data_IF_105244186761
#
_entry.id   IF_105244186761
#
_cell.length_a   1.000
_cell.length_b   1.000
_cell.length_c   1.000
_cell.angle_alpha   90.00
_cell.angle_beta   90.00
_cell.angle_gamma   90.00
#
_symmetry.space_group_name_H-M   'P 1'
#
loop_
_entity.id
_entity.type
_entity.pdbx_description
1 polymer ?
#
# COMPACT_ATOMS: atom_id res chain seq x y z
N UNK A 1 15.12 -24.56 26.93
CA UNK A 1 15.34 -23.32 25.85
C UNK A 1 14.55 -23.83 24.56
N UNK A 2 12.86 -23.78 24.63
CA UNK A 2 12.34 -24.31 23.53
C UNK A 2 11.74 -23.03 22.74
N UNK A 3 12.92 -23.14 20.89
CA UNK A 3 13.04 -22.43 20.44
C UNK A 3 11.56 -23.00 19.36
N UNK A 4 10.51 -21.55 19.02
CA UNK A 4 9.77 -21.76 17.96
C UNK A 4 9.98 -22.84 16.94
N UNK A 5 9.36 -23.95 16.83
CA UNK A 5 9.67 -24.77 15.60
C UNK A 5 9.51 -23.78 14.18
N UNK A 6 10.78 -23.96 13.08
CA UNK A 6 11.07 -22.76 12.08
C UNK A 6 9.58 -23.08 11.40
N UNK A 7 8.67 -23.51 11.41
CA UNK A 7 7.53 -23.66 10.15
C UNK A 7 6.71 -22.47 10.86
N UNK A 8 6.46 -23.13 12.32
CA UNK A 8 5.46 -22.45 13.37
C UNK A 8 6.18 -20.54 13.00
N UNK A 9 7.27 -20.38 13.78
CA UNK A 9 7.88 -19.16 13.23
C UNK A 9 7.74 -18.21 12.91
N UNK A 10 7.95 -18.83 11.07
CA UNK A 10 7.73 -18.13 10.09
C UNK A 10 5.77 -17.91 9.56
N UNK A 11 5.41 -18.64 9.85
CA UNK A 11 3.52 -18.30 9.94
C UNK A 11 3.37 -17.45 11.23
N UNK A 12 3.71 -17.61 12.15
CA UNK A 12 3.39 -16.23 13.34
C UNK A 12 4.21 -14.94 13.09
N UNK A 13 5.29 -15.19 12.42
CA UNK A 13 5.68 -13.55 11.62
C UNK A 13 4.75 -13.10 10.38
N UNK A 14 4.58 -14.03 9.88
CA UNK A 14 3.72 -13.29 8.47
C UNK A 14 2.25 -12.95 9.02
N UNK A 15 1.93 -13.88 10.59
CA UNK A 15 0.43 -12.73 11.12
C UNK A 15 0.80 -11.51 11.89
N UNK A 16 2.10 -11.76 12.11
CA UNK A 16 2.50 -10.12 12.82
C UNK A 16 2.45 -9.01 12.11
N UNK A 17 2.25 -8.66 10.82
CA UNK A 17 2.05 -8.00 9.71
C UNK A 17 0.23 -7.78 9.06
N UNK A 18 0.04 -8.63 9.60
CA UNK A 18 -1.57 -8.52 9.09
C UNK A 18 -2.39 -8.01 10.10
N UNK A 19 -3.24 -7.10 10.01
CA UNK A 19 -4.23 -6.02 10.93
C UNK A 19 -5.02 -6.68 11.40
N UNK A 20 -5.27 -7.98 10.89
CA UNK A 20 -6.45 -9.08 11.32
C UNK A 20 -5.88 -10.55 11.68
N UNK A 21 -5.90 -11.13 13.07
CA UNK A 21 -5.77 -11.95 13.68
C UNK A 21 -3.92 -11.67 13.53
N UNK A 22 -3.72 -10.94 14.61
CA UNK A 22 -2.68 -10.24 14.51
C UNK A 22 -2.07 -11.10 15.64
N UNK A 23 -0.67 -11.64 15.54
CA UNK A 23 0.43 -12.11 16.19
C UNK A 23 1.72 -10.61 17.13
N UNK A 24 1.39 -10.76 18.13
CA UNK A 24 2.89 -9.76 18.76
C UNK A 24 3.60 -10.33 19.38
N UNK A 25 4.92 -9.65 20.36
CA UNK A 25 5.41 -9.85 21.54
C UNK A 25 4.96 -8.50 22.15
N UNK A 26 4.49 -8.58 23.47
CA UNK A 26 4.36 -7.07 24.02
C UNK A 26 5.88 -6.66 24.39
N UNK A 27 6.77 -7.27 25.16
CA UNK A 27 8.06 -7.17 24.86
C UNK A 27 9.18 -6.52 23.98
N UNK A 28 8.61 -6.71 22.20
CA UNK A 28 9.22 -6.40 21.49
C UNK A 28 8.26 -5.61 20.47
N UNK A 29 7.91 -5.05 21.36
CA UNK A 29 6.75 -4.05 20.43
C UNK A 29 6.14 -4.22 19.34
N UNK A 30 5.36 -5.99 19.10
CA UNK A 30 4.53 -6.47 18.47
C UNK A 30 5.65 -6.89 17.37
N UNK A 31 7.21 -7.50 17.20
CA UNK A 31 7.93 -7.83 16.30
C UNK A 31 8.17 -9.10 17.27
N UNK A 32 8.06 -10.09 16.56
CA UNK A 32 7.63 -11.89 17.21
C UNK A 32 9.73 -12.50 16.91
N UNK A 33 10.37 -12.85 17.73
CA UNK A 33 12.00 -12.86 18.02
C UNK A 33 11.25 -14.45 18.36
N UNK A 34 12.45 -15.52 17.72
CA UNK A 34 12.67 -16.68 18.07
C UNK A 34 12.71 -17.44 19.43
N UNK A 35 13.41 -16.10 20.22
CA UNK A 35 13.05 -16.02 21.93
C UNK A 35 12.01 -15.45 22.48
N UNK A 36 10.97 -15.44 22.12
CA UNK A 36 9.92 -14.40 22.66
C UNK A 36 9.40 -15.43 23.80
N UNK A 37 8.82 -14.91 24.87
CA UNK A 37 8.23 -15.73 25.78
C UNK A 37 6.89 -15.67 25.96
N UNK A 38 6.40 -14.58 25.78
CA UNK A 38 4.98 -14.02 25.74
C UNK A 38 4.85 -13.90 24.13
N UNK A 39 3.06 -14.80 23.51
CA UNK A 39 3.03 -13.74 22.48
C UNK A 39 1.09 -13.67 23.03
N UNK A 40 0.67 -11.75 21.85
CA UNK A 40 -0.52 -11.79 22.34
C UNK A 40 -1.17 -12.10 20.75
N UNK A 41 -2.22 -12.49 20.63
CA UNK A 41 -2.98 -12.94 19.47
C UNK A 41 -4.35 -11.56 19.96
N UNK A 42 -4.55 -10.94 18.97
CA UNK A 42 -5.21 -9.86 18.25
C UNK A 42 -6.27 -10.23 17.52
N UNK A 43 -7.46 -10.14 17.81
CA UNK A 43 -8.22 -9.80 16.74
C UNK A 43 -8.39 -9.13 15.29
N UNK A 44 -8.20 -7.50 15.46
CA UNK A 44 -7.55 -6.36 15.10
C UNK A 44 -6.70 -5.38 15.97
N UNK A 45 -5.59 -5.10 15.21
CA UNK A 45 -4.21 -4.48 15.59
C UNK A 45 -3.96 -3.38 14.96
N UNK A 46 -3.83 -1.73 14.49
CA UNK A 46 -3.43 -1.21 14.68
C UNK A 46 -2.10 -0.52 15.44
N UNK A 47 -1.44 -0.21 14.47
CA UNK A 47 0.03 0.71 14.80
C UNK A 47 -0.32 2.31 14.60
N UNK A 48 -0.26 3.32 15.86
CA UNK A 48 -0.34 4.44 15.25
C UNK A 48 1.18 4.67 16.04
N UNK A 49 2.22 5.33 15.13
CA UNK A 49 3.50 5.39 15.56
C UNK A 49 3.93 5.09 17.27
N UNK A 50 4.12 5.18 17.80
CA UNK A 50 4.71 4.87 19.17
C UNK A 50 3.85 3.76 19.76
N UNK A 51 2.50 3.90 19.24
CA UNK A 51 1.19 3.02 20.12
C UNK A 51 0.78 2.03 19.26
N UNK A 52 0.91 0.93 19.75
CA UNK A 52 -0.40 -0.54 18.86
C UNK A 52 -1.63 -0.06 20.29
N UNK A 53 -2.86 -0.31 19.21
CA UNK A 53 -4.43 -0.60 19.67
C UNK A 53 -4.48 -2.09 19.41
N UNK A 54 -4.95 -2.60 20.42
CA UNK A 54 -5.20 -4.41 20.48
C UNK A 54 -6.39 -4.64 20.75
N UNK A 55 -7.07 -5.02 19.89
CA UNK A 55 -8.77 -4.89 19.62
C UNK A 55 -8.70 -6.74 19.92
N UNK A 56 -9.60 -6.84 21.19
CA UNK A 56 -9.72 -8.15 21.16
C UNK A 56 -8.74 -9.15 21.43
N UNK A 57 -8.31 -9.09 22.81
CA UNK A 57 -6.50 -9.75 22.83
C UNK A 57 -6.58 -10.79 23.66
N UNK A 58 -5.73 -12.14 23.01
CA UNK A 58 -5.52 -12.95 24.49
C UNK A 58 -4.35 -13.10 24.42
N UNK A 59 -3.37 -13.36 25.55
CA UNK A 59 -2.10 -13.65 25.63
C UNK A 59 -2.15 -14.60 26.05
N UNK A 60 -0.70 -15.54 25.82
CA UNK A 60 -0.39 -16.65 25.85
C UNK A 60 1.06 -16.87 25.97
N UNK A 61 1.51 -16.78 27.32
CA UNK A 61 2.81 -16.89 27.77
C UNK A 61 3.96 -18.71 27.35
N UNK A 62 4.56 -18.49 26.73
CA UNK A 62 5.21 -19.89 26.00
C UNK A 62 6.29 -20.45 27.10
N UNK A 63 6.67 -19.70 28.63
CA UNK A 63 7.68 -20.21 29.18
C UNK A 63 6.40 -20.06 30.79
N UNK A 64 6.94 -21.58 31.81
CA UNK A 64 6.31 -21.91 32.54
C UNK A 64 7.35 -20.94 33.70
N UNK A 65 6.92 -19.40 33.83
CA UNK A 65 7.40 -18.36 35.06
C UNK A 65 6.04 -18.40 35.74
N UNK A 66 6.20 -19.69 37.06
CA UNK A 66 5.32 -20.14 37.72
C UNK A 66 5.11 -19.60 38.99
N UNK A 67 5.30 -17.73 38.77
CA UNK A 67 5.42 -16.79 39.70
C UNK A 67 4.87 -15.56 40.24
N UNK A 68 4.35 -15.11 38.84
CA UNK A 68 3.34 -13.96 38.66
C UNK A 68 2.18 -14.80 38.35
N UNK A 69 1.30 -14.80 38.78
CA UNK A 69 -0.27 -14.94 38.52
C UNK A 69 -0.34 -15.29 36.93
N UNK A 70 -0.97 -16.14 36.78
CA UNK A 70 -1.75 -15.78 35.11
C UNK A 70 -3.14 -15.32 35.21
N UNK A 71 -2.95 -13.72 34.85
CA UNK A 71 -3.84 -13.09 34.80
C UNK A 71 -4.06 -13.32 32.86
N UNK A 72 -4.87 -14.67 32.44
CA UNK A 72 -5.22 -14.70 31.05
C UNK A 72 -6.20 -13.13 31.16
N UNK A 73 -5.66 -12.22 30.94
CA UNK A 73 -6.56 -11.26 30.60
C UNK A 73 -6.69 -10.83 29.40
N UNK A 74 -7.86 -11.82 28.69
CA UNK A 74 -8.73 -11.33 27.85
C UNK A 74 -9.30 -10.01 27.73
N UNK A 75 -8.44 -9.34 26.83
CA UNK A 75 -8.84 -7.85 26.71
C UNK A 75 -9.44 -7.33 26.15
N UNK A 76 -10.55 -6.77 25.57
CA UNK A 76 -11.22 -6.02 24.45
C UNK A 76 -10.08 -4.89 23.79
N UNK A 77 -9.68 -4.28 24.65
CA UNK A 77 -8.77 -3.33 24.06
C UNK A 77 -7.53 -2.91 24.95
N UNK A 78 -6.34 -2.83 24.83
CA UNK A 78 -4.99 -2.76 25.32
C UNK A 78 -4.31 -1.63 24.44
N UNK A 79 -4.16 -0.67 25.23
CA UNK A 79 -2.80 -0.38 24.49
C UNK A 79 -1.37 -0.09 24.74
N UNK A 80 -0.82 -0.30 23.53
CA UNK A 80 1.04 -0.79 23.67
C UNK A 80 1.48 0.52 23.40
N UNK A 81 2.26 1.44 24.17
CA UNK A 81 3.15 2.41 24.44
C UNK A 81 4.94 1.70 24.02
N UNK A 82 5.44 2.27 23.48
CA UNK A 82 6.67 1.91 22.66
C UNK A 82 7.68 2.37 24.06
N UNK A 83 6.77 3.32 24.67
CA UNK A 83 7.32 3.83 25.76
C UNK A 83 7.66 2.58 26.88
N UNK A 84 6.69 2.35 27.50
CA UNK A 84 6.59 1.62 28.27
C UNK A 84 7.78 0.37 28.53
N UNK A 85 8.01 0.17 27.14
CA UNK A 85 9.15 -0.97 26.96
C UNK A 85 10.26 -0.16 26.41
N UNK A 86 10.16 1.06 26.34
CA UNK A 86 11.58 2.18 26.48
C UNK A 86 11.63 3.26 27.84
N UNK A 87 11.35 1.94 29.14
CA UNK A 87 11.33 2.91 30.31
C UNK A 87 12.42 3.58 30.15
N UNK A 88 11.50 5.38 30.68
CA UNK A 88 11.83 6.08 30.90
C UNK A 88 13.48 5.78 31.82
N UNK A 89 14.58 6.59 32.11
CA UNK A 89 15.69 6.69 32.95
C UNK A 89 15.05 6.91 34.16
N UNK A 90 14.62 5.69 35.27
CA UNK A 90 14.61 6.01 36.63
C UNK A 90 14.83 6.61 37.24
N UNK A 91 14.45 8.06 37.63
CA UNK A 91 15.04 9.14 38.13
C UNK A 91 16.41 9.12 39.75
N UNK A 92 15.58 7.74 40.55
CA UNK A 92 16.21 7.12 41.63
C UNK A 92 17.42 6.16 40.87
N UNK A 93 17.08 4.97 39.83
CA UNK A 93 17.99 4.10 40.13
C UNK A 93 19.33 4.87 38.99
N UNK A 94 18.96 6.26 38.23
CA UNK A 94 19.61 7.01 37.46
C UNK A 94 20.60 7.39 38.57
N UNK A 95 20.06 8.20 39.45
CA UNK A 95 20.84 9.19 40.89
C UNK A 95 20.92 7.75 41.87
N UNK A 96 21.26 7.00 41.86
CA UNK A 96 21.57 6.08 42.77
C UNK A 96 23.11 5.35 42.11
N UNK A 97 23.27 5.15 40.71
CA UNK A 97 24.27 4.75 40.01
C UNK A 97 25.58 5.86 40.01
N UNK A 98 24.81 7.53 40.19
CA UNK A 98 25.89 8.08 40.03
C UNK A 98 26.46 8.50 41.49
N UNK A 99 25.66 8.40 42.55
CA UNK A 99 26.02 8.49 43.82
C UNK A 99 26.75 7.09 44.22
N UNK A 100 26.54 6.09 43.52
CA UNK A 100 27.34 4.76 43.56
C UNK A 100 28.88 4.60 42.70
N UNK A 101 28.93 5.54 41.67
CA UNK A 101 30.35 6.31 41.17
C UNK A 101 30.86 7.02 41.73
N UNK A 102 30.47 8.35 42.28
CA UNK A 102 30.97 8.71 43.22
C UNK A 102 31.29 7.85 43.94
N UNK A 103 31.44 7.23 44.98
CA UNK A 103 31.72 6.56 46.22
C UNK A 103 32.57 5.93 45.96
N UNK A 104 32.50 5.25 44.43
CA UNK A 104 34.15 4.33 44.24
C UNK A 104 34.55 5.15 43.33
N UNK A 105 35.00 6.27 43.13
CA UNK A 105 35.61 7.56 42.16
C UNK A 105 36.45 8.18 43.34
N UNK A 106 35.79 8.98 44.70
CA UNK A 106 36.21 9.53 45.20
C UNK A 106 37.56 8.97 46.48
N UNK A 107 37.76 7.47 46.43
CA UNK A 107 39.14 7.40 47.25
C UNK A 107 39.97 7.08 46.35
N UNK A 108 39.90 7.33 45.12
CA UNK A 108 41.03 6.83 44.09
C UNK A 108 42.21 7.94 44.02
N UNK A 109 43.34 7.10 43.20
CA UNK A 109 44.73 8.11 43.42
C UNK A 109 44.15 8.72 42.24
N UNK A 110 45.23 9.81 41.76
CA UNK A 110 44.68 10.99 40.95
C UNK A 110 44.84 10.22 39.43
N UNK A 111 46.47 9.33 39.53
CA UNK A 111 46.27 8.43 38.21
C UNK A 111 45.25 7.84 37.69
N UNK A 112 44.79 6.68 38.70
CA UNK A 112 43.74 6.41 38.26
C UNK A 112 42.48 6.65 37.91
N UNK A 113 42.06 8.29 38.77
CA UNK A 113 41.20 8.81 38.04
C UNK A 113 41.43 9.10 36.73
N UNK A 114 42.72 9.56 36.05
CA UNK A 114 42.95 9.96 34.55
C UNK A 114 42.52 8.87 34.44
N UNK A 115 43.05 7.32 34.07
CA UNK A 115 42.75 6.32 33.61
C UNK A 115 41.17 6.47 32.83
N UNK A 116 40.96 6.07 34.16
CA UNK A 116 38.61 5.90 34.05
C UNK A 116 38.09 7.44 32.91
N UNK A 117 39.13 8.38 33.52
CA UNK A 117 38.65 9.44 32.49
C UNK A 117 38.66 9.23 31.36
N UNK A 118 40.03 8.98 30.52
CA UNK A 118 40.37 8.26 29.35
C UNK A 118 39.46 7.09 28.64
N UNK A 119 39.20 6.05 29.76
CA UNK A 119 38.61 5.16 29.16
C UNK A 119 36.63 5.47 29.28
N UNK A 120 36.23 6.60 30.13
CA UNK A 120 35.24 6.84 29.76
C UNK A 120 35.00 7.76 28.51
N UNK A 121 35.85 8.84 28.07
CA UNK A 121 36.12 9.71 26.91
C UNK A 121 36.09 8.73 26.02
N UNK A 122 36.84 8.17 25.76
CA UNK A 122 37.28 7.12 24.45
C UNK A 122 35.82 6.37 24.30
N UNK A 123 35.06 5.74 25.46
CA UNK A 123 33.39 4.96 25.26
C UNK A 123 32.54 6.00 24.42
N UNK A 124 32.73 7.28 25.53
CA UNK A 124 31.67 8.20 25.00
C UNK A 124 32.14 8.39 23.47
N UNK A 125 33.05 8.82 22.62
CA UNK A 125 33.48 8.97 21.41
C UNK A 125 32.94 8.19 20.51
N UNK A 126 32.83 6.63 21.29
CA UNK A 126 32.35 5.30 20.50
C UNK A 126 30.61 5.10 20.26
N UNK A 127 30.32 5.98 21.34
CA UNK A 127 28.73 6.24 21.57
C UNK A 127 28.47 7.50 20.49
N UNK A 128 29.25 8.31 20.36
CA UNK A 128 28.78 9.76 19.74
C UNK A 128 28.63 9.02 18.01
N UNK A 129 30.05 7.89 17.67
CA UNK A 129 30.19 7.62 15.99
C UNK A 129 28.61 6.90 15.94
N UNK A 130 28.48 5.98 16.63
CA UNK A 130 27.37 5.33 16.61
C UNK A 130 26.12 5.82 16.62
N UNK A 131 26.14 7.00 17.00
CA UNK A 131 24.86 7.68 16.72
C UNK A 131 24.35 8.28 15.87
N UNK A 132 25.86 9.04 15.30
CA UNK A 132 26.25 9.28 14.05
C UNK A 132 25.82 8.65 12.87
N UNK A 133 26.38 7.07 12.58
CA UNK A 133 25.64 5.93 11.93
C UNK A 133 24.52 5.78 11.87
N UNK A 134 24.06 6.09 12.84
CA UNK A 134 22.07 5.96 13.10
C UNK A 134 21.38 6.17 12.58
N UNK A 135 22.04 8.18 12.55
CA UNK A 135 21.49 9.56 11.97
C UNK A 135 21.51 8.89 10.62
N UNK A 136 22.72 8.88 10.06
CA UNK A 136 22.81 8.36 8.66
C UNK A 136 21.94 7.67 8.08
N UNK A 137 21.81 6.66 8.76
CA UNK A 137 20.08 5.64 8.58
C UNK A 137 19.43 6.22 8.47
N UNK A 138 18.69 6.78 9.04
CA UNK A 138 17.85 7.73 8.78
C UNK A 138 17.40 8.50 7.89
N UNK A 139 18.38 9.67 7.61
CA UNK A 139 18.34 10.49 6.54
C UNK A 139 18.06 9.27 4.89
N UNK A 140 18.88 7.71 5.08
CA UNK A 140 18.95 7.30 4.04
C UNK A 140 17.44 6.47 3.57
N UNK A 141 16.69 5.94 5.24
CA UNK A 141 15.31 5.54 5.07
C UNK A 141 14.27 6.91 4.61
N UNK A 142 14.65 8.13 4.64
CA UNK A 142 13.60 9.76 4.50
C UNK A 142 14.48 9.29 2.97
N UNK A 143 15.23 9.30 2.60
CA UNK A 143 15.69 9.45 0.99
C UNK A 143 15.00 8.18 0.29
N UNK A 144 14.61 6.81 0.63
CA UNK A 144 13.96 5.97 0.35
C UNK A 144 12.82 6.17 0.29
N UNK A 145 11.86 6.87 1.24
CA UNK A 145 10.56 7.24 1.22
C UNK A 145 9.97 8.53 0.10
N UNK A 146 10.83 9.43 0.55
CA UNK A 146 11.33 10.34 -0.42
C UNK A 146 11.10 10.06 -2.41
N UNK A 147 11.66 8.86 -2.68
CA UNK A 147 12.10 8.23 -3.71
C UNK A 147 10.26 7.10 -4.65
N UNK A 148 10.02 6.90 -3.23
CA UNK A 148 9.11 5.67 -3.30
C UNK A 148 7.37 6.74 -3.66
N UNK A 149 7.51 8.15 -3.32
CA UNK A 149 6.22 9.14 -3.72
C UNK A 149 5.90 9.40 -5.11
N UNK A 150 7.25 9.34 -5.67
CA UNK A 150 6.91 9.74 -7.40
C UNK A 150 6.76 8.32 -8.15
N UNK A 151 6.93 7.06 -7.76
CA UNK A 151 6.21 6.00 -8.14
C UNK A 151 4.88 5.70 -7.80
N UNK A 152 3.75 5.94 -6.83
CA UNK A 152 2.45 6.17 -6.39
C UNK A 152 1.85 7.19 -7.30
N UNK A 153 2.66 8.01 -8.11
CA UNK A 153 1.23 9.21 -8.51
C UNK A 153 0.76 8.35 -9.74
N UNK A 154 1.33 7.78 -10.85
CA UNK A 154 0.52 7.47 -11.84
C UNK A 154 -0.29 6.46 -11.67
N UNK A 155 -0.54 5.33 -10.55
CA UNK A 155 -1.10 4.51 -9.98
C UNK A 155 -2.33 5.39 -8.97
N UNK A 156 -2.17 6.75 -8.30
CA UNK A 156 -2.88 7.24 -7.54
C UNK A 156 -3.99 8.07 -8.77
N UNK A 157 -3.16 8.66 -10.19
CA UNK A 157 -4.34 9.02 -11.40
C UNK A 157 -5.07 7.88 -12.19
N UNK A 158 -4.79 6.53 -11.90
CA UNK A 158 -5.76 5.68 -12.24
C UNK A 158 -6.65 4.90 -11.53
N UNK A 159 -6.73 5.41 -9.83
CA UNK A 159 -7.40 4.74 -9.06
C UNK A 159 -8.86 4.62 -9.50
N UNK A 160 -9.53 5.71 -10.12
CA UNK A 160 -10.68 5.74 -10.09
C UNK A 160 -11.27 4.58 -11.30
N UNK A 161 -10.33 4.18 -12.34
CA UNK A 161 -10.51 2.88 -13.45
C UNK A 161 -10.58 1.94 -12.54
N UNK A 162 -9.04 1.51 -11.86
CA UNK A 162 -8.90 0.51 -10.80
C UNK A 162 -10.71 0.53 -9.71
N UNK A 163 -11.05 1.31 -9.20
CA UNK A 163 -11.75 0.97 -8.63
C UNK A 163 -13.02 0.95 -9.04
N UNK A 164 -14.08 0.82 -10.58
CA UNK A 164 -14.93 0.54 -11.37
C UNK A 164 -14.75 -1.25 -11.78
N UNK A 165 -13.57 -1.97 -11.20
CA UNK A 165 -13.86 -3.29 -11.51
C UNK A 165 -14.62 -3.98 -10.30
N UNK A 166 -15.43 -4.95 -10.78
CA UNK A 166 -16.04 -5.70 -9.52
C UNK A 166 -15.33 -6.89 -9.69
N UNK A 167 -15.47 -7.60 -8.36
CA UNK A 167 -14.08 -8.67 -8.22
C UNK A 167 -13.63 -8.85 -6.44
N UNK A 168 -13.01 -9.69 -6.50
CA UNK A 168 -11.81 -10.11 -5.76
C UNK A 168 -10.71 -9.28 -5.58
N UNK A 169 -10.31 -8.83 -7.01
CA UNK A 169 -8.94 -8.08 -7.25
C UNK A 169 -9.35 -6.64 -6.51
N UNK A 170 -10.46 -6.26 -6.71
CA UNK A 170 -10.77 -4.71 -5.81
C UNK A 170 -10.97 -4.88 -4.55
N UNK A 171 -10.96 -5.88 -4.19
CA UNK A 171 -10.73 -5.92 -2.34
C UNK A 171 -9.22 -5.95 -2.10
N UNK A 172 -8.52 -6.88 -2.48
CA UNK A 172 -7.17 -7.03 -2.63
C UNK A 172 -6.45 -5.77 -2.99
N UNK A 173 -6.99 -4.87 -3.80
CA UNK A 173 -5.75 -3.34 -4.27
C UNK A 173 -6.51 -2.47 -3.32
N UNK A 174 -7.59 -2.84 -2.74
CA UNK A 174 -8.13 -1.91 -1.65
C UNK A 174 -7.35 -2.28 0.07
N UNK A 175 -6.92 -3.47 0.43
CA UNK A 175 -6.21 -4.21 1.49
C UNK A 175 -4.66 -3.24 1.42
N UNK A 176 -4.45 -3.81 0.30
CA UNK A 176 -2.89 -3.16 -0.16
C UNK A 176 -2.92 -1.72 0.16
N UNK A 177 -3.74 -1.37 -0.65
CA UNK A 177 -3.44 0.34 -0.50
C UNK A 177 -3.87 1.31 1.28
N UNK A 178 -4.90 0.47 1.33
CA UNK A 178 -4.83 1.00 3.23
C UNK A 178 -3.94 0.22 3.87
N UNK A 179 -3.01 -0.88 3.67
CA UNK A 179 -1.92 -1.09 4.24
C UNK A 179 -0.84 -0.16 3.49
N UNK A 180 -0.37 0.16 2.55
CA UNK A 180 0.54 1.49 2.19
C UNK A 180 0.18 2.66 3.19
N UNK A 181 -0.93 3.40 2.89
CA UNK A 181 -1.22 4.58 3.42
C UNK A 181 -1.03 4.64 5.04
N UNK A 182 -1.54 3.53 5.57
CA UNK A 182 -1.51 3.61 7.40
C UNK A 182 0.40 3.14 7.85
N UNK A 183 0.92 2.47 6.35
CA UNK A 183 2.19 2.28 6.67
C UNK A 183 3.06 3.84 6.81
N UNK A 184 2.73 4.51 5.20
CA UNK A 184 3.20 5.80 5.20
C UNK A 184 2.79 6.74 6.82
N UNK A 185 1.49 6.71 7.33
CA UNK A 185 1.48 7.64 8.42
C UNK A 185 2.07 6.86 9.06
N UNK A 186 2.39 5.80 9.65
CA UNK A 186 3.29 5.30 10.88
C UNK A 186 4.72 5.93 10.49
N UNK A 187 5.19 5.58 9.32
CA UNK A 187 6.63 6.11 8.95
C UNK A 187 6.28 7.87 9.26
N UNK A 188 6.12 8.42 9.25
CA UNK A 188 5.88 10.16 9.41
C UNK A 188 5.57 10.11 10.70
N UNK A 189 4.95 9.53 11.52
CA UNK A 189 4.84 9.52 13.28
C UNK A 189 6.01 8.61 13.68
N UNK A 190 6.35 7.88 13.29
CA UNK A 190 8.06 7.74 13.59
C UNK A 190 9.22 8.55 13.11
N UNK A 191 8.88 9.47 12.28
CA UNK A 191 10.31 10.11 11.80
C UNK A 191 9.92 11.62 12.74
N UNK A 192 8.42 11.86 12.91
CA UNK A 192 8.28 12.84 14.13
C UNK A 192 9.04 12.78 15.26
N UNK A 193 8.61 11.39 15.83
CA UNK A 193 9.33 10.88 17.26
C UNK A 193 10.46 11.18 16.98
N UNK A 194 11.57 10.84 16.13
CA UNK A 194 12.94 10.94 15.78
C UNK A 194 13.74 12.00 15.52
N UNK A 195 12.84 13.43 15.10
CA UNK A 195 13.22 14.65 15.11
C UNK A 195 12.78 15.26 16.53
N UNK A 196 12.00 14.60 16.77
CA UNK A 196 11.55 15.69 18.37
C UNK A 196 12.63 15.77 19.02
N UNK A 197 12.56 17.37 19.68
CA UNK A 197 13.52 17.68 19.99
C UNK A 197 13.36 17.03 21.93
N UNK A 198 13.73 16.39 22.48
CA UNK A 198 13.76 16.03 23.52
C UNK A 198 14.54 16.61 24.50
N UNK A 199 14.22 17.49 26.13
CA UNK A 199 14.84 17.94 27.09
C UNK A 199 15.19 17.01 27.91
N UNK A 200 16.56 16.87 28.45
CA UNK A 200 17.07 15.91 29.56
C UNK A 200 18.43 16.99 30.31
N UNK A 201 17.95 17.02 31.57
CA UNK A 201 18.90 18.09 32.41
C UNK A 201 20.18 17.08 31.76
N UNK A 202 21.30 17.69 31.77
CA UNK A 202 22.16 17.85 31.48
C UNK A 202 23.41 18.81 32.73
N UNK A 203 24.10 17.87 32.42
CA UNK A 203 25.48 18.55 33.98
C UNK A 203 25.76 19.57 33.14
N UNK A 204 26.18 20.63 33.95
CA UNK A 204 26.50 22.17 33.74
C UNK A 204 28.43 22.05 34.13
N UNK A 205 29.29 22.97 33.32
CA UNK A 205 30.27 23.27 33.60
C UNK A 205 30.51 24.13 34.42
N UNK A 206 29.29 24.80 35.19
CA UNK A 206 29.40 25.85 36.63
C UNK A 206 29.86 24.80 37.71
N UNK A 207 29.11 23.30 37.59
CA UNK A 207 28.83 22.04 38.32
C UNK A 207 30.59 21.89 39.10
N UNK A 208 30.97 21.63 37.79
CA UNK A 208 32.76 21.49 37.69
C UNK A 208 33.29 22.29 38.29
N UNK A 209 33.29 23.62 37.86
CA UNK A 209 33.99 24.89 38.61
C UNK A 209 33.83 25.43 39.70
N UNK A 210 32.80 25.05 40.07
CA UNK A 210 32.41 25.33 41.58
C UNK A 210 32.73 24.61 42.62
N UNK A 211 33.02 23.53 42.47
CA UNK A 211 33.15 22.16 43.01
C UNK A 211 34.24 22.36 44.35
N UNK A 212 34.75 21.78 44.97
CA UNK A 212 35.53 21.53 46.01
C UNK A 212 36.55 20.72 45.46
N UNK A 213 36.67 19.90 44.74
CA UNK A 213 37.13 18.39 43.99
C UNK A 213 36.79 18.40 42.81
N UNK A 214 37.12 19.15 41.66
CA UNK A 214 36.93 19.36 40.54
C UNK A 214 37.73 18.40 39.72
N UNK A 215 38.64 17.90 39.87
CA UNK A 215 38.46 16.17 39.11
C UNK A 215 37.60 15.11 39.47
N UNK A 216 37.11 15.02 40.70
CA UNK A 216 36.08 14.17 40.97
C UNK A 216 35.09 14.64 40.10
N UNK A 217 34.53 15.70 40.30
CA UNK A 217 33.77 16.14 39.86
C UNK A 217 33.29 15.72 38.19
N UNK A 218 34.58 16.70 37.62
CA UNK A 218 34.47 16.30 36.10
C UNK A 218 34.36 15.11 35.79
N UNK A 219 35.03 13.87 36.28
CA UNK A 219 34.59 12.39 36.43
C UNK A 219 33.23 12.14 36.58
N UNK A 220 32.39 12.65 37.10
CA UNK A 220 31.21 12.52 37.26
C UNK A 220 30.49 12.93 36.18
N UNK A 221 30.84 14.14 36.08
CA UNK A 221 30.13 14.68 34.75
C UNK A 221 30.54 13.78 33.41
N UNK A 222 31.50 13.62 33.40
CA UNK A 222 31.87 12.42 31.84
C UNK A 222 31.00 11.10 32.11
N UNK A 223 30.54 10.59 33.40
CA UNK A 223 29.95 9.77 33.45
C UNK A 223 28.39 9.89 33.34
N UNK A 224 28.27 10.91 33.81
CA UNK A 224 26.44 10.99 33.72
C UNK A 224 26.81 11.16 31.98
N UNK A 225 27.27 12.49 31.50
CA UNK A 225 26.86 12.43 30.29
C UNK A 225 27.11 11.39 29.23
N UNK A 226 28.02 10.15 29.95
CA UNK A 226 27.94 8.90 28.77
C UNK A 226 26.85 7.75 29.13
N UNK A 227 26.24 7.68 29.83
CA UNK A 227 25.05 6.95 30.30
C UNK A 227 23.78 7.83 29.90
N UNK A 228 23.96 9.36 29.85
CA UNK A 228 22.92 10.04 28.96
C UNK A 228 22.92 9.72 27.76
N UNK A 229 24.04 10.04 26.80
CA UNK A 229 23.86 9.93 25.68
C UNK A 229 24.06 8.30 24.99
N UNK A 230 23.90 7.12 25.76
CA UNK A 230 23.91 5.98 25.64
C UNK A 230 22.77 5.57 25.97
N UNK A 231 21.34 6.03 26.68
CA UNK A 231 20.45 6.17 26.86
C UNK A 231 19.81 6.85 25.53
N UNK A 232 19.92 7.60 25.30
CA UNK A 232 19.31 8.28 24.21
C UNK A 232 20.01 7.38 22.34
N UNK A 233 20.66 7.17 22.63
CA UNK A 233 20.66 6.18 21.06
C UNK A 233 20.10 5.08 21.20
N UNK A 234 20.01 4.22 22.66
CA UNK A 234 19.31 3.27 22.73
C UNK A 234 17.57 3.53 21.78
N UNK A 235 17.22 4.78 22.28
CA UNK A 235 15.90 5.19 21.96
C UNK A 235 15.70 5.23 20.27
N UNK A 236 16.81 6.03 20.06
CA UNK A 236 16.74 6.59 19.04
C UNK A 236 17.09 5.31 17.99
N UNK A 237 17.83 4.58 18.46
CA UNK A 237 18.21 2.73 17.63
C UNK A 237 17.14 1.93 16.97
N UNK A 238 15.99 2.21 18.43
CA UNK A 238 14.53 1.21 18.54
C UNK A 238 14.02 2.18 17.70
N UNK A 239 13.81 3.70 17.84
CA UNK A 239 12.87 4.10 16.08
C UNK A 239 13.21 3.90 15.16
N UNK A 240 14.92 3.69 14.91
CA UNK A 240 15.00 3.29 13.83
C UNK A 240 15.16 2.08 13.08
N UNK A 241 14.95 0.95 14.05
CA UNK A 241 14.53 -0.63 13.37
C UNK A 241 13.15 -0.25 13.52
N UNK A 242 11.86 0.41 14.39
CA UNK A 242 10.57 0.37 13.88
C UNK A 242 10.73 0.97 12.27
N UNK A 243 11.11 2.31 12.14
CA UNK A 243 11.33 3.15 10.83
C UNK A 243 11.43 1.82 9.41
N UNK A 244 12.38 0.86 9.79
CA UNK A 244 13.24 0.13 8.97
C UNK A 244 12.51 -0.76 8.60
N UNK A 245 11.46 -1.59 9.79
CA UNK A 245 10.71 -2.36 9.70
C UNK A 245 8.75 -2.35 8.73
N UNK A 246 8.48 -0.84 8.39
CA UNK A 246 7.50 -0.34 8.19
C UNK A 246 8.19 -0.27 6.73
N UNK A 247 9.58 0.74 6.37
CA UNK A 247 10.12 0.99 4.80
C UNK A 247 9.86 -0.67 4.27
N UNK A 248 10.21 -1.70 4.95
CA UNK A 248 9.83 -3.08 4.31
C UNK A 248 8.91 -3.33 3.86
N UNK A 249 8.00 -3.76 5.26
CA UNK A 249 6.53 -3.51 4.70
C UNK A 249 5.98 -2.94 3.50
N UNK A 250 6.08 -1.72 3.44
CA UNK A 250 5.94 -0.48 2.45
C UNK A 250 6.57 -1.45 1.40
N UNK A 251 7.72 -1.43 1.03
CA UNK A 251 8.10 -1.70 0.08
C UNK A 251 7.38 -2.71 -0.82
N UNK A 252 7.45 -4.04 0.37
CA UNK A 252 6.77 -5.14 -0.03
C UNK A 252 5.23 -5.56 -0.61
N UNK A 253 4.64 -4.42 0.01
CA UNK A 253 3.02 -4.23 -0.53
C UNK A 253 3.06 -3.27 -2.18
N UNK A 254 4.24 -2.17 -2.23
CA UNK A 254 3.94 -1.79 -3.63
C UNK A 254 4.69 -2.57 -4.41
N UNK A 255 5.44 -3.67 -4.23
CA UNK A 255 5.64 -4.70 -4.99
C UNK A 255 4.26 -5.91 -5.22
N UNK A 256 3.52 -6.01 -4.32
CA UNK A 256 2.11 -6.50 -4.04
C UNK A 256 1.09 -5.70 -5.19
N UNK A 257 1.41 -4.25 -4.97
CA UNK A 257 -0.03 -3.77 -5.82
C UNK A 257 0.69 -3.80 -7.13
N UNK A 258 1.51 -3.60 -7.56
CA UNK A 258 1.96 -3.17 -9.16
C UNK A 258 1.69 -4.66 -9.53
N UNK A 259 2.07 -5.85 -8.77
CA UNK A 259 1.68 -7.56 -9.72
C UNK A 259 -0.20 -7.20 -9.40
N UNK A 260 -0.82 -6.47 -8.57
CA UNK A 260 -2.01 -7.11 -8.79
C UNK A 260 -2.59 -6.51 -9.78
N UNK A 261 -2.27 -5.02 -9.53
CA UNK A 261 -2.47 -4.25 -10.66
C UNK A 261 -2.52 -4.61 -12.08
N UNK A 262 -0.97 -5.14 -12.99
CA UNK A 262 -0.85 -5.70 -13.75
C UNK A 262 -1.79 -6.71 -14.03
N UNK A 263 -1.69 -7.66 -13.10
CA UNK A 263 -2.89 -9.01 -13.55
C UNK A 263 -4.01 -8.38 -13.55
N UNK A 264 -4.63 -7.90 -12.90
CA UNK A 264 -6.06 -7.54 -12.90
C UNK A 264 -6.23 -6.78 -14.86
N UNK A 265 -5.06 -6.13 -15.22
CA UNK A 265 -5.55 -5.50 -16.38
C UNK A 265 -4.74 -6.33 -17.83
N UNK A 266 -4.70 -7.47 -17.48
CA UNK A 266 -4.22 -8.57 -18.19
C UNK A 266 -5.62 -9.49 -18.15
N UNK A 267 -6.21 -9.31 -17.24
CA UNK A 267 -7.69 -10.43 -16.74
C UNK A 267 -8.67 -9.42 -17.93
N UNK A 268 -8.54 -8.23 -17.41
CA UNK A 268 -9.75 -7.46 -18.38
C UNK A 268 -9.37 -7.59 -19.94
N UNK A 269 -8.36 -7.06 -20.27
CA UNK A 269 -7.55 -7.53 -21.60
C UNK A 269 -8.16 -8.36 -22.30
N UNK A 270 -8.21 -9.89 -22.18
CA UNK A 270 -8.06 -11.23 -22.05
C UNK A 270 -9.86 -11.41 -21.96
N UNK A 271 -10.63 -11.13 -21.08
CA UNK A 271 -12.32 -11.09 -21.27
C UNK A 271 -12.54 -9.64 -22.20
N UNK A 272 -12.19 -8.59 -22.36
CA UNK A 272 -12.32 -7.84 -23.12
C UNK A 272 -12.16 -8.53 -24.72
N UNK A 273 -11.39 -9.34 -25.38
CA UNK A 273 -11.14 -10.65 -26.50
C UNK A 273 -11.83 -11.53 -26.77
N UNK A 274 -12.34 -12.01 -25.64
CA UNK A 274 -13.09 -13.46 -25.39
C UNK A 274 -14.57 -12.76 -25.43
N UNK A 275 -14.78 -11.20 -25.34
CA UNK A 275 -16.07 -10.58 -25.37
C UNK A 275 -16.80 -10.13 -26.51
N UNK A 276 -15.27 -8.98 -27.23
CA UNK A 276 -15.34 -8.95 -28.69
C UNK A 276 -15.79 -10.20 -29.54
N UNK A 277 -15.53 -11.26 -29.56
CA UNK A 277 -15.35 -12.20 -30.55
C UNK A 277 -16.90 -12.73 -30.95
N UNK A 278 -18.24 -12.22 -29.67
CA UNK A 278 -19.45 -12.81 -30.25
C UNK A 278 -20.67 -11.64 -29.96
N UNK A 279 -20.09 -10.57 -30.71
CA UNK A 279 -21.48 -9.20 -30.91
C UNK A 279 -21.17 -8.81 -32.11
N UNK A 280 -21.29 -9.26 -33.20
CA UNK A 280 -21.74 -8.96 -34.36
C UNK A 280 -23.07 -8.51 -34.47
N UNK A 281 -23.67 -7.88 -33.87
CA UNK A 281 -24.90 -7.68 -33.78
C UNK A 281 -25.50 -6.89 -35.29
N UNK A 282 -24.85 -7.29 -36.12
CA UNK A 282 -25.43 -7.23 -37.93
C UNK A 282 -26.43 -7.41 -38.00
N UNK A 283 -27.74 -6.42 -38.51
CA UNK A 283 -28.94 -6.58 -38.94
C UNK A 283 -29.43 -6.72 -40.18
N UNK A 284 -29.85 -8.15 -40.52
CA UNK A 284 -29.87 -8.23 -42.17
C UNK A 284 -31.64 -8.49 -42.21
N UNK A 285 -31.79 -7.11 -43.71
CA UNK A 285 -32.90 -7.03 -44.49
C UNK A 285 -32.72 -7.42 -45.96
N UNK A 286 -33.69 -8.19 -46.19
CA UNK A 286 -33.81 -8.58 -47.73
C UNK A 286 -35.26 -7.97 -48.34
N UNK A 287 -34.95 -7.38 -49.23
CA UNK A 287 -35.65 -6.39 -50.13
C UNK A 287 -36.18 -7.04 -51.37
N UNK A 288 -37.56 -6.70 -51.99
CA UNK A 288 -37.89 -8.00 -53.46
C UNK A 288 -37.81 -6.18 -53.95
N UNK A 289 -37.13 -6.08 -54.96
CA UNK A 289 -36.84 -4.98 -56.18
C UNK A 289 -37.87 -5.00 -56.78
N UNK A 290 -38.27 -6.20 -57.21
CA UNK A 290 -39.59 -6.36 -58.71
C UNK A 290 -41.01 -5.47 -57.96
N UNK A 291 -41.02 -5.40 -56.62
CA UNK A 291 -42.09 -4.81 -56.53
C UNK A 291 -42.54 -3.74 -57.05
N UNK A 292 -43.96 -3.04 -57.17
CA UNK A 292 -43.89 -1.66 -57.87
C UNK A 292 -43.71 -0.73 -56.42
N UNK A 293 -42.77 0.26 -57.23
CA UNK A 293 -42.60 1.51 -56.23
C UNK A 293 -43.55 1.79 -54.69
N UNK A 294 -44.77 1.68 -54.77
CA UNK A 294 -45.99 2.51 -53.61
C UNK A 294 -45.69 0.86 -52.76
N UNK A 295 -45.16 -0.44 -52.93
CA UNK A 295 -44.90 -1.45 -52.13
C UNK A 295 -43.64 -1.84 -51.91
N UNK A 296 -42.73 -1.07 -51.90
CA UNK A 296 -41.15 -1.41 -51.95
C UNK A 296 -41.10 -1.55 -50.66
N UNK A 297 -41.92 -1.28 -49.32
CA UNK A 297 -41.29 -1.33 -48.54
C UNK A 297 -42.94 -1.43 -47.35
N UNK A 298 -43.80 -2.15 -48.26
CA UNK A 298 -44.66 -2.93 -47.80
C UNK A 298 -44.33 -4.30 -46.98
N UNK A 299 -44.80 -4.29 -45.39
CA UNK A 299 -44.36 -4.87 -44.46
C UNK A 299 -42.75 -4.57 -43.86
N UNK A 300 -42.40 -3.75 -43.82
CA UNK A 300 -40.51 -3.39 -43.95
C UNK A 300 -40.81 -2.01 -43.22
N UNK A 301 -41.64 -1.87 -42.64
CA UNK A 301 -41.76 -0.38 -41.60
C UNK A 301 -40.70 -0.45 -40.23
N UNK A 302 -39.87 -2.21 -39.68
CA UNK A 302 -39.12 -1.80 -38.74
C UNK A 302 -37.37 -1.52 -39.72
N UNK A 303 -37.39 -1.81 -40.77
CA UNK A 303 -36.22 -1.40 -41.72
C UNK A 303 -36.05 0.57 -41.80
N UNK A 304 -37.30 1.04 -41.81
CA UNK A 304 -37.39 2.02 -42.53
C UNK A 304 -36.95 3.13 -40.90
N UNK A 305 -37.75 2.44 -40.01
CA UNK A 305 -37.87 2.95 -38.76
C UNK A 305 -36.10 2.79 -37.77
N UNK A 306 -35.39 1.85 -37.85
CA UNK A 306 -34.07 1.08 -37.60
C UNK A 306 -33.48 2.34 -38.33
N UNK A 307 -33.57 2.56 -39.74
CA UNK A 307 -32.43 3.27 -40.28
C UNK A 307 -33.04 4.70 -40.17
N UNK A 308 -34.06 4.78 -39.37
CA UNK A 308 -34.03 6.60 -39.24
C UNK A 308 -33.89 6.82 -37.69
N UNK A 309 -33.71 6.11 -37.15
CA UNK A 309 -33.13 6.04 -35.58
C UNK A 309 -31.69 6.14 -35.80
N UNK A 310 -31.51 4.77 -36.14
CA UNK A 310 -30.14 4.07 -36.41
C UNK A 310 -28.66 5.29 -36.93
N UNK A 311 -29.28 5.83 -37.92
CA UNK A 311 -28.51 7.36 -38.67
C UNK A 311 -28.68 8.53 -37.89
N UNK A 312 -29.59 8.69 -37.15
CA UNK A 312 -29.80 10.32 -35.60
C UNK A 312 -29.09 10.05 -34.45
N UNK A 313 -29.38 8.57 -34.35
CA UNK A 313 -28.82 8.41 -32.62
C UNK A 313 -27.35 7.81 -33.21
N UNK A 314 -26.63 7.94 -34.26
CA UNK A 314 -25.01 7.24 -34.48
C UNK A 314 -24.81 5.86 -33.88
N UNK A 315 -26.01 5.24 -33.91
CA UNK A 315 -25.91 3.71 -33.78
C UNK A 315 -25.51 2.48 -34.78
N UNK A 316 -25.48 2.87 -35.99
CA UNK A 316 -24.92 2.88 -36.96
C UNK A 316 -23.61 3.06 -37.31
N UNK A 317 -22.93 2.06 -37.40
CA UNK A 317 -21.23 1.96 -38.05
C UNK A 317 -20.90 2.18 -39.65
N UNK A 318 -21.65 1.19 -40.10
CA UNK A 318 -21.71 1.25 -41.39
C UNK A 318 -22.45 0.44 -41.83
N UNK A 319 -23.07 0.76 -43.77
CA UNK A 319 -24.33 0.38 -44.18
C UNK A 319 -24.12 -0.50 -45.29
N UNK A 320 -23.78 -1.57 -45.35
CA UNK A 320 -23.42 -2.30 -46.63
C UNK A 320 -24.41 -3.21 -47.74
N UNK A 321 -24.69 -2.70 -48.75
CA UNK A 321 -25.70 -3.16 -49.68
C UNK A 321 -25.42 -4.14 -50.70
N UNK A 322 -26.16 -4.98 -50.80
CA UNK A 322 -26.13 -6.38 -51.30
C UNK A 322 -27.03 -6.24 -52.62
N UNK A 323 -26.34 -6.21 -53.99
CA UNK A 323 -27.91 -6.36 -54.72
C UNK A 323 -27.40 -7.34 -55.98
N UNK A 324 -28.38 -8.45 -55.90
CA UNK A 324 -28.59 -9.72 -56.69
C UNK A 324 -28.67 -8.74 -58.15
N UNK A 325 -28.41 -8.36 -59.29
CA UNK A 325 -28.81 -8.15 -60.78
C UNK A 325 -28.76 -7.06 -61.43
N UNK A 326 -29.06 -6.78 -62.44
CA UNK A 326 -29.04 -5.12 -62.69
C UNK A 326 -30.68 -4.85 -63.14
N UNK A 327 -31.62 -5.59 -63.30
CA UNK A 327 -33.01 -5.50 -64.10
C UNK A 327 -33.57 -4.48 -63.38
N UNK A 328 -33.45 -4.30 -62.00
CA UNK A 328 -34.46 -3.29 -61.20
C UNK A 328 -33.95 -2.09 -60.83
N UNK A 329 -32.91 -1.10 -61.30
CA UNK A 329 -31.75 -0.22 -60.93
C UNK A 329 -32.45 1.02 -60.46
N UNK A 330 -33.30 1.21 -60.95
CA UNK A 330 -35.19 2.08 -60.36
C UNK A 330 -35.08 1.99 -59.39
N UNK A 331 -35.36 1.01 -58.92
CA UNK A 331 -35.83 0.87 -57.29
C UNK A 331 -34.31 0.80 -56.70
N UNK A 332 -33.39 0.31 -56.72
CA UNK A 332 -32.51 0.07 -56.27
C UNK A 332 -31.72 1.68 -56.22
N UNK A 333 -31.73 2.19 -56.96
CA UNK A 333 -31.33 3.72 -57.07
C UNK A 333 -32.55 4.83 -55.86
N UNK A 334 -33.59 4.05 -55.60
CA UNK A 334 -34.39 4.90 -55.09
C UNK A 334 -34.10 4.84 -53.15
N UNK A 335 -34.18 3.52 -53.11
CA UNK A 335 -33.35 2.47 -51.49
C UNK A 335 -32.30 3.70 -51.45
N UNK A 336 -31.19 3.80 -52.00
CA UNK A 336 -30.05 3.81 -52.09
C UNK A 336 -30.18 5.57 -52.14
N UNK A 337 -30.89 6.16 -52.36
CA UNK A 337 -30.83 7.63 -52.29
C UNK A 337 -32.01 7.83 -50.67
N UNK A 338 -32.61 7.34 -50.37
CA UNK A 338 -33.07 7.43 -49.28
C UNK A 338 -32.04 6.90 -48.11
N UNK A 339 -31.05 6.15 -48.25
CA UNK A 339 -30.28 5.81 -47.39
C UNK A 339 -29.59 6.86 -47.42
N UNK A 340 -28.79 7.49 -48.25
CA UNK A 340 -27.95 8.49 -48.73
C UNK A 340 -28.44 10.06 -47.81
N UNK A 341 -29.82 10.00 -48.17
CA UNK A 341 -30.46 11.26 -47.50
C UNK A 341 -30.92 11.40 -46.17
N UNK A 342 -30.50 10.00 -45.25
CA UNK A 342 -30.65 9.74 -43.93
C UNK A 342 -29.42 9.85 -43.46
N UNK A 343 -28.26 9.47 -44.14
CA UNK A 343 -26.88 9.74 -43.93
C UNK A 343 -25.95 10.83 -43.68
N UNK A 344 -26.67 11.61 -42.78
CA UNK A 344 -26.39 13.19 -42.57
C UNK A 344 -24.66 13.11 -42.26
N UNK A 345 -24.47 12.13 -41.33
CA UNK A 345 -23.16 12.17 -40.35
C UNK A 345 -22.06 11.38 -41.42
N UNK A 346 -22.58 11.00 -42.20
CA UNK A 346 -21.31 10.65 -43.57
C UNK A 346 -20.84 8.95 -43.42
N UNK A 347 -21.68 8.29 -42.91
CA UNK A 347 -21.03 6.57 -42.13
C UNK A 347 -20.58 6.24 -43.76
N UNK A 348 -19.89 5.17 -43.68
CA UNK A 348 -19.15 4.44 -45.19
C UNK A 348 -20.76 3.75 -45.41
N UNK A 349 -20.57 3.57 -46.68
CA UNK A 349 -21.54 2.70 -47.20
C UNK A 349 -21.25 1.45 -48.37
N UNK A 350 -20.88 0.73 -48.47
CA UNK A 350 -20.43 -0.50 -49.30
C UNK A 350 -21.50 -1.23 -50.10
N UNK A 351 -21.08 -0.78 -51.15
CA UNK A 351 -21.86 -1.60 -52.48
C UNK A 351 -21.10 -3.21 -53.10
N UNK A 352 -21.53 -3.81 -53.08
CA UNK A 352 -21.33 -5.01 -53.69
C UNK A 352 -22.25 -5.40 -54.13
N UNK A 353 -22.07 -6.35 -55.38
CA UNK A 353 -22.65 -7.20 -56.88
C UNK A 353 -22.58 -8.56 -56.79
N UNK A 354 -23.62 -9.31 -56.14
CA UNK A 354 -23.58 -10.78 -56.21
C UNK A 354 -23.95 -11.19 -57.41
N UNK A 355 -23.19 -10.98 -58.40
CA UNK A 355 -23.68 -11.80 -59.82
C UNK A 355 -24.09 -13.00 -59.58
N UNK A 356 -23.70 -14.17 -59.25
CA UNK A 356 -23.97 -15.82 -58.34
C UNK A 356 -25.62 -16.15 -58.34
N UNK A 357 -26.28 -14.62 -57.64
CA UNK A 357 -27.49 -15.18 -56.96
C UNK A 357 -28.55 -15.06 -58.09
N UNK A 358 -29.31 -16.68 -58.16
CA UNK A 358 -30.36 -17.14 -58.82
C UNK A 358 -31.28 -15.79 -59.01
N UNK A 359 -31.95 -14.96 -57.92
CA UNK A 359 -32.77 -14.31 -58.03
C UNK A 359 -32.54 -12.96 -58.35
N UNK A 360 -32.63 -12.44 -59.38
CA UNK A 360 -32.04 -11.18 -59.90
C UNK A 360 -33.25 -9.57 -59.35
N UNK A 361 -33.59 -10.34 -58.23
CA UNK A 361 -34.77 -9.53 -58.31
C UNK A 361 -34.15 -8.94 -56.28
N UNK A 362 -33.44 -9.20 -55.79
CA UNK A 362 -33.19 -8.89 -54.24
C UNK A 362 -32.21 -7.96 -54.30
N UNK A 363 -32.13 -7.01 -52.85
CA UNK A 363 -31.19 -6.29 -52.39
C UNK A 363 -31.09 -6.83 -51.01
N UNK A 364 -30.17 -7.13 -50.50
CA UNK A 364 -29.83 -7.26 -48.90
C UNK A 364 -29.09 -5.82 -48.46
N UNK A 365 -29.72 -5.56 -47.06
CA UNK A 365 -28.87 -4.74 -46.68
C UNK A 365 -28.33 -4.85 -45.08
N UNK A 366 -27.53 -4.96 -44.57
CA UNK A 366 -26.71 -5.18 -43.41
C UNK A 366 -26.21 -3.70 -42.74
N UNK A 367 -27.12 -3.87 -41.62
CA UNK A 367 -26.77 -2.46 -40.76
C UNK A 367 -25.80 -3.18 -39.88
N UNK A 368 -24.67 -2.52 -39.60
CA UNK A 368 -23.41 -2.86 -38.41
C UNK A 368 -23.86 -1.88 -37.49
N UNK A 369 -23.98 -2.03 -36.39
CA UNK A 369 -24.20 -1.41 -35.13
C UNK A 369 -23.13 -1.11 -34.76
N UNK A 370 -22.60 0.29 -34.54
CA UNK A 370 -21.32 1.16 -33.59
C UNK A 370 -21.85 0.92 -32.45
N UNK A 371 -20.61 0.37 -31.43
CA UNK A 371 -20.35 0.78 -30.40
C UNK A 371 -20.50 2.08 -29.77
N UNK A 372 -21.76 2.56 -29.03
CA UNK A 372 -21.68 4.26 -28.72
C UNK A 372 -20.67 4.24 -27.72
N UNK A 373 -20.02 4.84 -27.85
CA UNK A 373 -18.55 5.51 -27.45
C UNK A 373 -18.63 6.63 -26.30
#
# INVERSE_FOLDING_TARGET
MDRLPKNVFHFLKILSLSPILRVTCDESFGEITKKSKSLRFSLLSFNIGVYILHIFTFRYILENSLKQGIKDELTFIKILSLRDIQKPIDQKDFESRLEKHRTEVEPLNPNDKEVIKEALSFKMNSIIDSKNRTFNKFLAYLAVVAFLIPIYTPYLSKLKQSLEHEGVFYILILLTLFYIVTGILNLMLFFHEFIKVRSYSRYRYQDVKNSNDRSTELLQMIYYERYLTEFEWIQEVTVIKNIEKYIKGVIIMSLALVTFHNISLHFEETASLTSSSLITDTQVYVLNLSNSPSKLYDGQKSLIDNLTSGFLENSISEVILIRSGDDYEKNYKRIYSLIQSLNVNNIDITVAMNSADIDKNKLTILLKKGQIK
#
